data_IF_561544600033
#
_entry.id   IF_561544600033
#
_cell.length_a   1.000
_cell.length_b   1.000
_cell.length_c   1.000
_cell.angle_alpha   90.00
_cell.angle_beta   90.00
_cell.angle_gamma   90.00
#
_symmetry.space_group_name_H-M   'P 1'
#
loop_
_entity.id
_entity.type
_entity.pdbx_description
1 polymer ?
#
# COMPACT_ATOMS: atom_id res chain seq x y z
N UNK A 1 -18.69 -14.84 35.87
CA UNK A 1 -18.12 -13.70 37.05
C UNK A 1 -17.63 -12.42 35.89
N UNK A 2 -18.05 -11.46 36.32
CA UNK A 2 -18.68 -10.29 35.37
C UNK A 2 -16.76 -9.97 34.96
N UNK A 3 -16.83 -9.53 33.72
CA UNK A 3 -15.69 -9.08 33.04
C UNK A 3 -15.03 -7.59 33.66
N UNK A 4 -15.77 -6.97 34.50
CA UNK A 4 -15.46 -5.94 35.39
C UNK A 4 -14.71 -6.68 36.82
N UNK A 5 -14.76 -7.41 36.94
CA UNK A 5 -13.86 -8.21 38.43
C UNK A 5 -12.55 -9.18 38.46
N UNK A 6 -12.24 -8.91 36.46
CA UNK A 6 -11.07 -9.49 37.00
C UNK A 6 -9.76 -8.96 37.15
N UNK A 7 -8.67 -9.88 37.54
CA UNK A 7 -7.62 -8.83 38.00
C UNK A 7 -6.36 -8.72 36.84
N UNK A 8 -5.43 -8.00 36.95
CA UNK A 8 -4.21 -8.08 36.26
C UNK A 8 -3.71 -9.05 35.65
N UNK A 9 -3.37 -10.25 36.44
CA UNK A 9 -2.82 -11.06 36.38
C UNK A 9 -4.08 -12.01 35.60
N UNK A 10 -5.00 -11.99 35.48
CA UNK A 10 -5.90 -12.56 34.56
C UNK A 10 -5.66 -11.97 33.15
N UNK A 11 -6.46 -10.85 32.89
CA UNK A 11 -6.26 -9.84 31.93
C UNK A 11 -4.36 -10.51 31.33
N UNK A 12 -3.55 -10.65 31.47
CA UNK A 12 -2.14 -10.99 31.18
C UNK A 12 -2.47 -12.37 30.95
N UNK A 13 -3.18 -13.15 31.65
CA UNK A 13 -3.12 -14.22 30.99
C UNK A 13 -4.26 -14.56 29.82
N UNK A 14 -5.27 -13.63 29.59
CA UNK A 14 -6.37 -14.05 29.25
C UNK A 14 -5.87 -13.18 27.27
N UNK A 15 -4.89 -12.23 27.29
CA UNK A 15 -4.11 -11.64 26.62
C UNK A 15 -3.04 -12.88 25.61
N UNK A 16 -2.40 -13.51 26.56
CA UNK A 16 -1.55 -14.15 26.26
C UNK A 16 -2.33 -15.33 25.37
N UNK A 17 -3.50 -15.71 25.65
CA UNK A 17 -4.05 -16.76 25.27
C UNK A 17 -4.78 -16.38 23.71
N UNK A 18 -5.02 -15.00 24.06
CA UNK A 18 -5.63 -14.26 22.51
C UNK A 18 -4.62 -14.55 21.72
N UNK A 19 -3.67 -14.25 22.22
CA UNK A 19 -2.39 -14.52 20.74
C UNK A 19 -2.08 -16.00 20.40
N UNK A 20 -2.38 -16.78 21.50
CA UNK A 20 -2.35 -18.23 20.99
C UNK A 20 -3.56 -19.00 20.17
N UNK A 21 -4.58 -18.33 20.87
CA UNK A 21 -5.82 -18.56 20.00
C UNK A 21 -5.39 -18.60 18.21
N UNK A 22 -6.33 -19.10 16.88
CA UNK A 22 -6.82 -18.63 16.16
C UNK A 22 -7.88 -18.43 15.93
N UNK A 23 -7.86 -17.19 15.11
CA UNK A 23 -9.55 -16.70 14.80
C UNK A 23 -9.04 -16.48 13.12
N UNK A 24 -10.23 -15.95 12.83
CA UNK A 24 -10.97 -16.05 11.49
C UNK A 24 -10.52 -14.57 11.17
N UNK A 25 -9.92 -14.42 9.72
CA UNK A 25 -9.54 -13.09 9.55
C UNK A 25 -10.90 -12.06 9.52
N UNK A 26 -10.56 -11.26 10.24
CA UNK A 26 -11.30 -10.01 10.15
C UNK A 26 -11.32 -9.75 8.56
N UNK A 27 -13.15 -9.44 8.27
CA UNK A 27 -13.15 -8.81 6.62
C UNK A 27 -13.06 -7.74 6.39
N UNK A 28 -12.63 -7.30 5.02
CA UNK A 28 -12.35 -6.36 4.44
C UNK A 28 -13.43 -5.48 4.17
N UNK A 29 -14.26 -5.62 4.40
CA UNK A 29 -15.89 -4.89 4.03
C UNK A 29 -15.52 -3.73 4.80
N UNK A 30 -14.94 -3.02 6.07
CA UNK A 30 -14.90 -1.93 7.03
C UNK A 30 -13.97 -1.07 5.88
N UNK A 31 -12.87 -1.57 4.49
CA UNK A 31 -11.98 -0.76 3.68
C UNK A 31 -12.73 -0.27 2.75
N UNK A 32 -11.98 0.84 2.42
CA UNK A 32 -12.64 1.55 1.34
C UNK A 32 -11.74 1.80 0.28
N UNK A 33 -10.86 1.17 -0.48
CA UNK A 33 -10.28 1.34 -1.72
C UNK A 33 -10.35 2.36 -2.55
N UNK A 34 -9.29 3.21 -3.59
CA UNK A 34 -9.60 3.63 -4.48
C UNK A 34 -10.57 2.95 -5.40
N UNK A 35 -9.83 1.27 -6.16
CA UNK A 35 -9.91 0.65 -7.05
C UNK A 35 -9.16 0.77 -7.92
N UNK A 36 -9.04 0.20 -8.74
CA UNK A 36 -8.56 -0.33 -9.71
C UNK A 36 -8.76 0.78 -10.76
N UNK A 37 -9.66 1.10 -11.14
CA UNK A 37 -10.13 1.93 -12.31
C UNK A 37 -10.19 3.57 -12.16
N UNK A 38 -10.51 4.11 -10.61
CA UNK A 38 -10.30 5.08 -10.44
C UNK A 38 -8.99 5.24 -9.97
N UNK A 39 -8.07 4.93 -9.51
CA UNK A 39 -6.59 4.93 -9.49
C UNK A 39 -6.13 5.02 -11.03
N UNK A 40 -6.51 4.13 -12.24
CA UNK A 40 -5.95 4.38 -13.33
C UNK A 40 -6.65 6.17 -13.96
N UNK A 41 -7.87 6.17 -13.76
CA UNK A 41 -8.40 7.47 -13.99
C UNK A 41 -7.87 8.72 -13.50
N UNK A 42 -7.21 8.43 -11.92
CA UNK A 42 -6.51 9.36 -11.50
C UNK A 42 -5.04 9.73 -12.11
N UNK A 43 -4.67 8.69 -12.32
CA UNK A 43 -2.52 8.80 -12.16
C UNK A 43 -2.97 9.27 -14.18
N UNK A 44 -3.98 8.86 -14.85
CA UNK A 44 -3.77 9.49 -16.47
C UNK A 44 -4.22 11.46 -16.39
N UNK A 45 -5.42 11.67 -15.37
CA UNK A 45 -5.80 13.29 -15.56
C UNK A 45 -4.57 13.37 -14.33
N UNK A 46 -3.89 13.31 -13.93
CA UNK A 46 -2.49 13.79 -12.79
C UNK A 46 -1.56 14.22 -13.57
N UNK A 47 -1.10 12.92 -14.51
CA UNK A 47 0.32 13.11 -14.77
C UNK A 47 0.40 12.43 -16.29
N UNK A 48 -0.41 12.36 -17.09
CA UNK A 48 -1.10 12.60 -18.83
C UNK A 48 0.16 11.38 -19.34
N UNK A 49 0.31 10.25 -18.49
CA UNK A 49 1.50 8.97 -18.85
C UNK A 49 1.05 8.81 -20.77
N UNK A 50 2.16 7.96 -21.22
CA UNK A 50 1.94 7.54 -22.39
C UNK A 50 1.47 6.36 -22.19
N UNK A 51 1.62 5.21 -21.30
CA UNK A 51 0.92 4.15 -20.67
C UNK A 51 0.92 4.12 -19.16
N UNK A 52 -0.25 3.40 -18.46
CA UNK A 52 -0.50 3.24 -17.43
C UNK A 52 -0.95 1.59 -16.89
N UNK A 53 -0.49 1.03 -15.58
CA UNK A 53 -1.20 -0.12 -15.32
C UNK A 53 -1.31 -0.16 -13.72
N UNK A 54 -2.83 -0.17 -13.42
CA UNK A 54 -2.58 -0.44 -12.24
C UNK A 54 -3.40 -1.89 -11.47
N UNK A 55 -2.97 -1.94 -9.89
CA UNK A 55 -3.93 -3.10 -9.78
C UNK A 55 -4.36 -2.82 -8.24
N UNK A 56 -5.36 -3.91 -8.03
CA UNK A 56 -6.01 -3.43 -6.86
C UNK A 56 -5.83 -5.14 -5.82
N UNK A 57 -5.27 -5.56 -4.78
CA UNK A 57 -5.02 -6.74 -4.02
C UNK A 57 -6.14 -7.05 -3.84
N UNK A 58 -6.31 -8.24 -3.27
CA UNK A 58 -7.57 -8.72 -2.48
C UNK A 58 -7.58 -8.00 -0.78
N UNK A 59 -8.36 -8.05 -0.06
CA UNK A 59 -8.37 -7.93 1.20
C UNK A 59 -6.93 -8.93 2.00
N UNK A 60 -6.09 -8.41 2.99
CA UNK A 60 -5.02 -9.33 3.57
C UNK A 60 -5.17 -8.78 5.08
N UNK A 61 -4.79 -9.91 5.87
CA UNK A 61 -4.60 -8.97 7.55
C UNK A 61 -3.40 -9.07 7.76
N UNK A 62 -3.47 -7.94 8.27
CA UNK A 62 -1.91 -7.91 9.83
C UNK A 62 -2.30 -7.63 11.29
N UNK A 63 -1.97 -8.13 11.86
CA UNK A 63 -2.04 -8.08 13.52
C UNK A 63 -3.71 -7.98 13.91
N UNK A 64 -4.48 -9.04 13.17
CA UNK A 64 -6.29 -8.55 13.21
C UNK A 64 -6.86 -7.38 12.66
N UNK A 65 -5.60 -6.65 12.08
CA UNK A 65 -6.24 -5.60 10.87
C UNK A 65 -6.34 -5.49 9.56
N UNK A 66 -7.77 -5.26 8.54
CA UNK A 66 -7.50 -5.70 7.41
C UNK A 66 -6.93 -4.56 6.73
N UNK A 67 -6.07 -5.02 5.35
CA UNK A 67 -5.56 -4.15 4.39
C UNK A 67 -5.73 -4.05 3.11
N UNK A 68 -6.10 -3.46 2.08
CA UNK A 68 -5.70 -3.79 1.27
C UNK A 68 -4.67 -2.67 0.41
N UNK A 69 -3.38 -3.40 -0.60
CA UNK A 69 -2.21 -2.68 -1.48
C UNK A 69 -3.06 -2.80 -2.88
N UNK A 70 -2.90 -1.36 -3.17
CA UNK A 70 -3.59 -0.88 -4.29
C UNK A 70 -1.85 0.09 -5.03
N UNK A 71 -1.95 -0.06 -6.27
CA UNK A 71 -0.64 -0.33 -6.70
C UNK A 71 -0.76 0.77 -8.37
N UNK A 72 -0.03 1.38 -8.65
CA UNK A 72 0.05 1.77 -10.27
C UNK A 72 1.37 2.21 -10.67
N UNK A 73 1.74 1.85 -11.70
CA UNK A 73 2.93 2.13 -12.57
C UNK A 73 2.24 2.79 -13.88
N UNK A 74 3.49 4.04 -13.65
CA UNK A 74 2.89 4.82 -15.49
C UNK A 74 4.36 4.88 -15.86
N UNK A 75 4.22 4.98 -17.19
CA UNK A 75 5.91 5.15 -18.04
C UNK A 75 5.13 6.86 -18.68
N UNK A 76 5.61 7.88 -19.19
CA UNK A 76 5.99 8.82 -20.01
C UNK A 76 5.44 9.81 -19.09
N UNK A 77 4.79 11.06 -19.53
CA UNK A 77 3.95 12.09 -18.67
C UNK A 77 4.77 13.42 -18.99
N UNK A 78 4.11 14.58 -18.88
CA UNK A 78 4.84 15.33 -18.76
C UNK A 78 5.21 16.53 -17.36
N UNK A 79 6.41 16.95 -17.40
CA UNK A 79 7.10 17.70 -16.17
C UNK A 79 7.39 16.88 -15.38
N UNK A 80 7.82 15.33 -15.91
CA UNK A 80 8.18 14.30 -14.51
C UNK A 80 10.03 14.48 -14.60
N UNK A 81 10.30 14.32 -13.60
CA UNK A 81 12.05 14.14 -12.62
C UNK A 81 12.43 12.86 -13.83
N UNK A 82 13.40 12.75 -14.33
CA UNK A 82 14.20 11.52 -14.74
C UNK A 82 13.98 10.45 -13.80
N UNK A 83 14.19 9.09 -13.98
CA UNK A 83 14.35 8.04 -13.05
C UNK A 83 12.66 7.76 -12.55
N UNK A 84 12.92 6.87 -11.53
CA UNK A 84 11.95 6.73 -10.88
C UNK A 84 11.31 7.42 -9.62
N UNK A 85 10.31 7.88 -9.73
CA UNK A 85 8.70 8.71 -8.94
C UNK A 85 8.40 7.71 -8.33
N UNK A 86 7.78 7.81 -6.86
CA UNK A 86 7.56 7.54 -5.71
C UNK A 86 6.28 7.73 -5.25
N UNK A 87 5.07 8.29 -5.46
CA UNK A 87 4.13 8.79 -4.69
C UNK A 87 3.42 7.61 -3.64
N UNK A 88 3.26 8.01 -2.42
CA UNK A 88 2.65 6.96 -1.23
C UNK A 88 1.43 7.23 -0.97
N UNK A 89 0.27 6.37 -0.95
CA UNK A 89 -0.86 7.64 -0.23
C UNK A 89 -1.12 5.71 0.89
N UNK A 90 -1.49 6.39 2.08
CA UNK A 90 -2.05 5.58 3.16
C UNK A 90 -3.64 6.34 3.58
N UNK A 91 -4.58 5.52 3.54
CA UNK A 91 -6.01 5.95 3.61
C UNK A 91 -6.52 7.06 3.15
N UNK A 92 -6.28 7.28 1.51
CA UNK A 92 -6.03 7.96 0.70
C UNK A 92 -5.71 9.34 0.76
N UNK A 93 -4.23 9.68 1.93
CA UNK A 93 -3.82 10.71 2.48
C UNK A 93 -2.17 10.63 1.43
N UNK A 94 -2.05 11.83 0.81
CA UNK A 94 -0.36 11.65 0.33
C UNK A 94 0.39 12.03 1.43
N UNK A 95 1.87 11.00 1.11
CA UNK A 95 2.76 10.79 2.26
C UNK A 95 3.77 11.51 1.61
N UNK A 96 4.34 12.97 2.42
CA UNK A 96 4.87 13.62 1.79
C UNK A 96 6.10 13.59 2.35
N UNK A 97 6.52 13.48 3.00
CA UNK A 97 7.76 13.01 3.86
C UNK A 97 8.72 12.21 4.40
N UNK A 98 9.58 11.77 4.93
CA UNK A 98 10.05 10.60 5.27
C UNK A 98 10.20 8.94 4.40
N UNK A 99 10.18 9.60 2.76
CA UNK A 99 10.59 8.53 2.01
C UNK A 99 11.64 7.29 1.75
N UNK A 100 12.24 7.87 2.38
CA UNK A 100 13.72 6.76 2.48
C UNK A 100 13.56 5.68 4.11
N UNK A 101 12.65 5.86 4.67
CA UNK A 101 12.50 5.02 5.81
C UNK A 101 11.09 4.04 5.53
N UNK A 102 10.06 4.71 4.48
CA UNK A 102 9.05 4.54 3.76
C UNK A 102 9.46 2.50 3.15
N UNK A 103 8.20 1.56 3.74
CA UNK A 103 8.00 0.43 3.43
C UNK A 103 8.26 -0.04 1.80
N UNK A 104 7.51 1.02 1.39
CA UNK A 104 6.87 1.00 -0.57
C UNK A 104 8.06 1.15 -1.12
N UNK A 105 8.68 2.28 -0.61
CA UNK A 105 10.24 3.05 -1.29
C UNK A 105 11.09 1.80 -1.22
N UNK A 106 11.50 1.28 0.04
CA UNK A 106 12.07 0.57 0.25
C UNK A 106 11.71 -0.69 -0.57
N UNK A 107 10.93 -1.54 -0.54
CA UNK A 107 10.56 -2.12 -1.62
C UNK A 107 10.45 -1.68 -3.43
N UNK A 108 10.23 -0.77 -3.81
CA UNK A 108 10.46 -0.81 -5.22
C UNK A 108 11.76 -0.17 -5.65
N UNK A 109 12.42 -0.04 -4.84
CA UNK A 109 14.12 0.40 -5.00
C UNK A 109 14.77 -1.03 -5.27
N UNK A 110 14.41 -2.02 -3.90
CA UNK A 110 15.25 -2.96 -3.42
C UNK A 110 15.04 -4.26 -4.42
N UNK A 111 13.16 -4.50 -4.43
CA UNK A 111 12.87 -5.60 -4.53
C UNK A 111 12.32 -6.11 -6.05
N UNK A 112 11.85 -4.51 -6.53
CA UNK A 112 11.64 -4.60 -7.77
C UNK A 112 12.45 -4.72 -8.91
N UNK A 113 12.82 -5.04 -9.82
CA UNK A 113 13.52 -5.31 -11.21
C UNK A 113 12.86 -4.43 -12.60
N UNK A 114 12.95 -3.31 -12.23
CA UNK A 114 12.36 -2.74 -13.61
C UNK A 114 13.44 -2.78 -14.57
N UNK A 115 14.82 -3.19 -14.98
CA UNK A 115 15.56 -3.25 -15.61
C UNK A 115 15.69 -4.22 -16.97
N UNK A 116 14.18 -5.31 -16.30
CA UNK A 116 13.67 -6.33 -17.03
C UNK A 116 12.55 -6.21 -17.99
N UNK A 117 11.97 -4.76 -17.93
CA UNK A 117 10.71 -5.19 -18.49
C UNK A 117 11.34 -3.99 -19.76
N UNK A 118 10.83 -4.71 -21.25
CA UNK A 118 11.54 -4.06 -22.41
C UNK A 118 11.05 -3.09 -22.43
N UNK A 119 9.82 -2.26 -22.06
CA UNK A 119 9.20 -1.08 -22.47
C UNK A 119 9.94 0.07 -21.53
N UNK A 120 11.15 -0.54 -20.91
CA UNK A 120 11.76 0.36 -19.74
C UNK A 120 13.27 0.47 -20.20
N UNK A 121 13.62 -0.23 -21.08
CA UNK A 121 14.99 -0.28 -21.46
C UNK A 121 15.52 0.48 -22.87
N UNK A 122 14.61 0.93 -23.09
CA UNK A 122 14.90 1.82 -24.85
C UNK A 122 14.66 3.02 -24.13
N UNK A 123 16.08 3.80 -23.81
CA UNK A 123 16.58 4.73 -23.85
C UNK A 123 16.47 6.22 -24.28
N UNK A 124 15.58 6.50 -22.89
CA UNK A 124 15.28 8.05 -22.39
C UNK A 124 14.16 7.25 -21.36
N UNK A 125 14.66 7.72 -19.78
CA UNK A 125 13.56 7.61 -18.64
C UNK A 125 13.42 8.52 -18.47
N UNK A 126 12.09 9.03 -18.78
CA UNK A 126 11.51 10.12 -18.22
C UNK A 126 9.82 9.44 -18.14
N UNK A 127 9.45 8.95 -17.17
CA UNK A 127 9.61 8.83 -16.09
C UNK A 127 8.27 7.83 -15.06
N UNK A 128 9.12 6.81 -14.37
CA UNK A 128 8.49 5.27 -13.47
C UNK A 128 7.67 6.27 -12.15
N UNK A 129 6.32 6.21 -12.84
CA UNK A 129 5.94 6.37 -11.18
C UNK A 129 5.42 4.93 -10.40
N UNK A 130 5.74 4.90 -9.68
CA UNK A 130 5.19 3.94 -8.94
C UNK A 130 3.98 4.58 -7.54
N UNK A 131 2.76 4.10 -7.88
CA UNK A 131 1.91 4.87 -6.62
C UNK A 131 1.92 3.72 -5.77
N UNK A 132 1.67 3.41 -4.59
CA UNK A 132 1.06 2.81 -3.67
C UNK A 132 0.43 3.10 -3.02
N UNK A 133 -0.90 2.55 -2.08
CA UNK A 133 -1.99 3.17 -1.42
C UNK A 133 -2.05 1.55 -0.38
N UNK A 134 -1.64 2.11 0.91
CA UNK A 134 -2.61 1.05 1.87
C UNK A 134 -3.66 1.76 2.27
N UNK A 135 -4.65 1.06 2.29
CA UNK A 135 -5.69 1.12 3.16
C UNK A 135 -6.06 0.27 4.10
N UNK A 136 -6.41 0.51 5.31
CA UNK A 136 -6.27 -0.09 6.61
C UNK A 136 -7.10 0.75 7.85
N UNK A 137 -7.60 0.21 8.53
CA UNK A 137 -8.16 0.88 10.04
C UNK A 137 -7.17 1.15 11.28
N UNK A 138 -5.88 0.43 11.00
CA UNK A 138 -4.43 0.86 11.69
C UNK A 138 -3.40 1.19 10.53
N UNK A 139 -2.66 2.61 10.39
CA UNK A 139 -1.59 2.68 9.61
C UNK A 139 -0.47 2.82 10.50
N UNK A 140 0.18 2.30 10.80
CA UNK A 140 1.66 2.39 12.12
C UNK A 140 2.79 1.67 11.63
#
# INVERSE_FOLDING_TARGET
MAVKSLTSQQLVRIHQLFRQAKFDDPSGHCLSPAGEYNLRLGIIKELHPDMVATYSGSAQVFEGHPFIVEAGISIGGKDVKQGLNIFRFANRIPLLFEQGADVVTRTALKRIKFNGIPEVNQSSIIARLLLVSLVSQFVG
#
